data_IF_328924483371
#
_entry.id   IF_328924483371
#
_cell.length_a   1.000
_cell.length_b   1.000
_cell.length_c   1.000
_cell.angle_alpha   90.00
_cell.angle_beta   90.00
_cell.angle_gamma   90.00
#
_symmetry.space_group_name_H-M   'P 1'
#
loop_
_entity.id
_entity.type
_entity.pdbx_description
1 polymer ?
#
# COMPACT_ATOMS: atom_id res chain seq x y z
N UNK A 1 14.80 15.00 12.88
CA UNK A 1 13.57 13.65 13.06
C UNK A 1 12.75 13.65 12.61
N UNK A 2 11.77 14.42 13.33
CA UNK A 2 10.00 14.36 12.96
C UNK A 2 10.10 14.94 11.72
N UNK A 3 10.73 15.83 11.15
CA UNK A 3 10.19 16.64 10.09
C UNK A 3 10.81 15.64 8.93
N UNK A 4 11.85 14.90 9.13
CA UNK A 4 12.47 13.78 7.96
C UNK A 4 11.60 13.20 8.00
N UNK A 5 10.49 12.32 8.56
CA UNK A 5 10.11 11.40 8.89
C UNK A 5 8.29 11.91 8.10
N UNK A 6 7.95 13.33 8.29
CA UNK A 6 6.55 13.43 7.56
C UNK A 6 7.64 13.45 5.78
N UNK A 7 8.34 14.48 5.92
CA UNK A 7 8.89 14.57 4.69
C UNK A 7 8.77 13.17 3.22
N UNK A 8 9.69 12.32 4.29
CA UNK A 8 9.71 10.71 3.80
C UNK A 8 8.27 10.00 3.16
N UNK A 9 7.41 10.48 4.42
CA UNK A 9 6.18 9.81 4.37
C UNK A 9 5.13 10.56 3.36
N UNK A 10 5.71 11.57 3.08
CA UNK A 10 4.90 12.51 2.06
C UNK A 10 5.16 12.15 0.68
N UNK A 11 6.79 11.81 0.64
CA UNK A 11 7.02 11.50 -0.68
C UNK A 11 6.52 9.88 -0.88
N UNK A 12 6.77 9.34 0.04
CA UNK A 12 6.30 7.76 -0.29
C UNK A 12 4.39 7.67 -0.14
N UNK A 13 3.70 8.94 0.35
CA UNK A 13 2.20 8.91 -0.42
C UNK A 13 2.01 9.16 -1.55
N UNK A 14 3.02 9.94 -2.52
CA UNK A 14 2.60 10.75 -3.50
C UNK A 14 3.20 9.70 -4.36
N UNK A 15 4.15 8.98 -4.43
CA UNK A 15 4.52 7.30 -4.80
C UNK A 15 3.45 6.70 -5.00
N UNK A 16 2.67 6.08 -3.87
CA UNK A 16 1.62 5.20 -3.56
C UNK A 16 0.44 5.89 -4.35
N UNK A 17 0.54 6.89 -4.56
CA UNK A 17 -1.13 7.46 -5.53
C UNK A 17 -0.71 7.02 -6.58
N UNK A 18 0.49 7.56 -7.46
CA UNK A 18 1.14 7.22 -8.68
C UNK A 18 1.36 5.93 -9.10
N UNK A 19 1.27 4.88 -8.35
CA UNK A 19 1.08 3.48 -8.11
C UNK A 19 -0.42 3.08 -8.39
N UNK A 20 -1.09 3.60 -7.13
CA UNK A 20 -2.11 3.49 -7.56
C UNK A 20 -3.34 3.53 -8.68
N UNK A 21 -2.85 5.05 -8.40
CA UNK A 21 -3.32 5.30 -10.54
C UNK A 21 -3.21 4.66 -11.40
N UNK A 22 -2.14 4.07 -12.02
CA UNK A 22 -1.55 3.44 -12.64
C UNK A 22 -2.34 1.70 -12.67
N UNK A 23 -2.37 1.61 -11.18
CA UNK A 23 -2.93 -0.18 -10.98
C UNK A 23 -4.13 0.14 -11.67
N UNK A 24 -5.23 1.35 -10.99
CA UNK A 24 -6.76 1.26 -11.42
C UNK A 24 -6.43 1.29 -12.77
N UNK A 25 -6.10 2.55 -13.48
CA UNK A 25 -6.05 2.61 -14.91
C UNK A 25 -5.41 1.37 -15.70
N UNK A 26 -4.73 0.58 -15.50
CA UNK A 26 -4.27 -1.08 -15.89
C UNK A 26 -5.52 -1.78 -15.41
N UNK A 27 -6.37 -2.10 -14.63
CA UNK A 27 -7.35 -2.43 -14.15
C UNK A 27 -8.59 -2.12 -15.53
N UNK A 28 -8.84 -1.04 -15.82
CA UNK A 28 -9.91 -0.83 -16.86
C UNK A 28 -9.26 -0.60 -18.01
N UNK A 29 -7.90 -0.91 -18.24
CA UNK A 29 -7.38 -0.38 -19.89
C UNK A 29 -7.92 -1.66 -20.84
N UNK A 30 -8.43 -2.93 -20.50
CA UNK A 30 -8.87 -3.85 -21.01
C UNK A 30 -10.29 -4.46 -20.67
N UNK A 31 -11.63 -4.73 -21.24
CA UNK A 31 -12.64 -5.56 -21.02
C UNK A 31 -12.06 -6.61 -20.17
N UNK A 32 -12.65 -6.89 -18.84
CA UNK A 32 -12.03 -7.80 -18.11
C UNK A 32 -13.64 -8.53 -17.80
N UNK A 33 -14.04 -9.49 -17.76
CA UNK A 33 -15.21 -10.69 -17.95
C UNK A 33 -15.57 -10.65 -16.55
N UNK A 34 -14.68 -10.18 -15.54
CA UNK A 34 -15.36 -10.63 -14.12
C UNK A 34 -14.89 -9.21 -13.18
N UNK A 35 -15.64 -9.12 -11.66
CA UNK A 35 -15.59 -8.18 -11.21
C UNK A 35 -14.29 -7.79 -10.58
N UNK A 36 -13.60 -6.09 -10.11
CA UNK A 36 -12.63 -5.77 -9.86
C UNK A 36 -12.74 -6.09 -8.19
N UNK A 37 -13.18 -6.75 -7.93
CA UNK A 37 -13.60 -6.22 -5.79
C UNK A 37 -12.12 -6.11 -5.17
N UNK A 38 -11.36 -7.67 -5.20
CA UNK A 38 -10.20 -7.53 -4.76
C UNK A 38 -9.05 -6.69 -5.09
N UNK A 39 -9.02 -6.38 -6.01
CA UNK A 39 -8.07 -5.32 -6.77
C UNK A 39 -8.68 -3.67 -6.11
N UNK A 40 -9.60 -3.64 -6.07
CA UNK A 40 -10.49 -2.37 -5.65
C UNK A 40 -10.32 -2.23 -3.69
N UNK A 41 -10.43 -3.30 -3.54
CA UNK A 41 -10.09 -3.39 -1.82
C UNK A 41 -8.71 -3.05 -1.95
N UNK A 42 -8.04 -3.86 -2.71
CA UNK A 42 -6.13 -4.42 -2.50
C UNK A 42 -5.53 -2.85 -2.68
N UNK A 43 -5.99 -1.91 -3.79
CA UNK A 43 -6.16 -0.27 -3.78
C UNK A 43 -6.18 0.19 -2.88
N UNK A 44 -7.52 0.05 -2.37
CA UNK A 44 -7.97 1.12 -0.88
C UNK A 44 -6.79 0.93 0.34
N UNK A 45 -6.43 -0.43 0.49
CA UNK A 45 -5.98 -0.55 1.56
C UNK A 45 -4.65 -0.65 1.80
N UNK A 46 -3.56 -0.31 0.53
CA UNK A 46 -2.56 0.54 0.66
C UNK A 46 -2.52 1.67 1.35
N UNK A 47 -3.46 2.85 1.00
CA UNK A 47 -3.43 3.76 2.01
C UNK A 47 -3.89 3.76 3.33
N UNK A 48 -4.33 2.81 3.75
CA UNK A 48 -4.78 2.16 4.99
C UNK A 48 -3.35 1.96 5.30
N UNK A 49 -2.44 1.13 5.03
CA UNK A 49 -1.21 0.44 5.65
C UNK A 49 -0.51 1.59 5.69
N UNK A 50 -0.41 2.31 4.99
CA UNK A 50 0.02 3.51 4.60
C UNK A 50 0.16 4.61 6.12
N UNK A 51 -1.56 4.97 6.67
CA UNK A 51 -1.54 5.67 7.35
C UNK A 51 -0.96 4.84 8.88
N UNK A 52 -1.46 3.87 8.78
CA UNK A 52 -0.76 2.88 9.86
C UNK A 52 0.46 3.21 10.37
N UNK A 53 1.26 2.54 9.19
CA UNK A 53 2.65 2.73 8.89
C UNK A 53 2.93 3.85 9.34
N UNK A 54 2.90 4.87 8.95
CA UNK A 54 2.77 6.40 9.47
C UNK A 54 2.58 6.97 10.51
N UNK A 55 1.53 6.24 11.17
CA UNK A 55 1.30 6.59 12.91
C UNK A 55 2.42 5.98 13.47
N UNK A 56 3.11 4.45 13.58
CA UNK A 56 4.07 4.29 14.29
C UNK A 56 4.99 4.27 13.87
N UNK A 57 5.33 4.91 12.89
CA UNK A 57 7.04 5.37 12.77
C UNK A 57 7.36 6.52 13.10
N UNK A 58 6.01 7.74 13.81
CA UNK A 58 5.96 8.84 14.62
C UNK A 58 6.55 8.35 15.65
N UNK A 59 5.82 7.56 16.18
CA UNK A 59 6.05 6.88 17.63
C UNK A 59 7.65 6.71 17.75
N UNK A 60 8.41 6.11 17.12
CA UNK A 60 9.56 5.79 16.63
C UNK A 60 10.67 6.77 17.22
N UNK A 61 11.60 6.30 18.59
CA UNK A 61 12.77 7.08 19.25
C UNK A 61 13.93 7.50 17.96
N UNK A 62 14.30 6.09 17.43
CA UNK A 62 15.49 6.17 16.86
C UNK A 62 15.33 6.26 15.62
N UNK A 63 16.68 6.41 14.45
CA UNK A 63 16.15 6.24 12.93
C UNK A 63 16.42 4.81 12.35
N UNK A 64 17.45 4.01 13.34
CA UNK A 64 17.36 2.76 13.29
C UNK A 64 16.46 2.22 13.39
N UNK A 65 15.29 2.41 13.79
CA UNK A 65 13.70 2.05 14.55
C UNK A 65 12.63 2.43 13.56
N UNK A 66 12.96 3.70 12.92
CA UNK A 66 12.32 4.14 12.35
C UNK A 66 12.59 3.67 10.30
N UNK A 67 13.42 3.52 9.96
CA UNK A 67 13.99 2.20 8.70
C UNK A 67 13.58 1.12 9.20
N UNK A 68 13.57 0.32 10.33
CA UNK A 68 13.12 -0.82 10.70
C UNK A 68 11.93 -1.13 9.87
N UNK A 69 10.89 -0.02 10.52
CA UNK A 69 9.57 -0.04 10.54
C UNK A 69 8.82 0.08 8.97
N UNK A 70 10.12 0.79 8.34
CA UNK A 70 10.01 1.48 6.33
C UNK A 70 10.24 0.19 5.66
N UNK A 71 11.04 -0.64 6.46
CA UNK A 71 11.29 -1.58 5.60
C UNK A 71 9.97 -2.47 5.70
N UNK A 72 9.70 -2.84 6.64
CA UNK A 72 8.81 -3.87 7.08
C UNK A 72 7.27 -3.35 6.39
N UNK A 73 6.97 -2.26 6.39
CA UNK A 73 5.63 -1.36 5.74
C UNK A 73 6.08 -1.85 4.12
N UNK A 74 6.89 -1.32 3.76
CA UNK A 74 7.61 -2.00 2.39
C UNK A 74 7.13 -3.29 1.90
N UNK A 75 7.83 -4.54 2.80
CA UNK A 75 7.65 -5.88 3.00
C UNK A 75 6.22 -6.59 2.70
N UNK A 76 5.49 -5.46 3.63
CA UNK A 76 4.13 -6.07 3.74
C UNK A 76 3.19 -5.39 2.41
N UNK A 77 3.45 -4.43 2.07
CA UNK A 77 2.76 -4.14 1.42
C UNK A 77 3.53 -4.78 -0.33
N UNK A 78 4.67 -5.03 -0.14
CA UNK A 78 4.57 -6.22 -1.65
C UNK A 78 3.74 -7.68 -1.69
N UNK A 79 4.13 -8.11 -0.10
CA UNK A 79 3.20 -9.17 0.03
C UNK A 79 1.75 -9.38 0.01
N UNK A 80 1.47 -8.07 0.08
CA UNK A 80 -0.01 -7.72 -0.15
C UNK A 80 -0.29 -7.97 -1.72
N UNK A 81 0.28 -7.09 -2.41
CA UNK A 81 0.20 -6.78 -3.70
C UNK A 81 0.12 -7.95 -4.55
N UNK A 82 1.07 -9.27 -4.05
CA UNK A 82 1.70 -10.35 -4.79
C UNK A 82 0.55 -11.69 -4.04
N UNK A 83 -0.11 -11.53 -3.30
CA UNK A 83 -0.44 -12.85 -2.55
C UNK A 83 -2.11 -12.77 -1.97
N UNK A 84 -2.23 -11.13 -1.44
CA UNK A 84 -3.60 -11.03 -0.99
C UNK A 84 -4.67 -10.73 -1.47
N UNK A 85 -4.37 -9.82 -2.47
CA UNK A 85 -5.46 -9.48 -3.64
C UNK A 85 -5.54 -10.45 -4.18
N UNK A 86 -4.82 -11.24 -5.10
CA UNK A 86 -5.55 -12.67 -5.88
C UNK A 86 -6.20 -13.95 -5.06
N UNK A 87 -5.80 -13.90 -3.12
CA UNK A 87 -6.52 -14.57 -2.26
C UNK A 87 -7.93 -14.03 -2.61
N UNK A 88 -8.26 -12.84 -2.07
CA UNK A 88 -9.44 -11.58 -1.91
C UNK A 88 -10.29 -12.17 -3.01
N UNK A 89 -9.62 -12.11 -4.38
CA UNK A 89 -10.22 -12.49 -5.27
C UNK A 89 -11.23 -13.74 -5.07
N UNK A 90 -9.88 -15.06 -4.93
CA UNK A 90 -10.89 -16.11 -4.92
C UNK A 90 -11.88 -16.32 -3.84
N UNK A 91 -11.87 -15.46 -3.23
CA UNK A 91 -13.17 -15.79 -2.36
C UNK A 91 -14.86 -14.97 -2.28
N UNK A 92 -13.99 -14.02 -3.52
CA UNK A 92 -15.92 -13.09 -4.31
C UNK A 92 -15.65 -13.99 -5.50
N UNK A 93 -15.13 -14.49 -6.18
CA UNK A 93 -15.47 -15.03 -7.61
C UNK A 93 -15.58 -16.61 -7.49
N UNK A 94 -15.86 -16.99 -6.19
CA UNK A 94 -16.42 -18.23 -5.90
C UNK A 94 -18.27 -18.11 -6.15
#
# INVERSE_FOLDING_TARGET
MRIAIHVVNLLFLIFLLGIGSLAYLGMNFAPYPGNHVGENIGLLMIYVFWGVGYYLQLKQKTITRFIIFFVLEFAFLYIWFMYVISFIDSLFEA
#
